data_IF_937108063851
#
_entry.id   IF_937108063851
#
_cell.length_a   1.000
_cell.length_b   1.000
_cell.length_c   1.000
_cell.angle_alpha   90.00
_cell.angle_beta   90.00
_cell.angle_gamma   90.00
#
_symmetry.space_group_name_H-M   'P 1'
#
loop_
_entity.id
_entity.type
_entity.pdbx_description
1 polymer ?
#
# COMPACT_ATOMS: atom_id res chain seq x y z
N UNK A 1 -25.73 -7.96 11.44
CA UNK A 1 -24.61 -8.07 10.85
C UNK A 1 -24.01 -7.28 9.65
N UNK A 2 -23.01 -6.03 8.97
CA UNK A 2 -23.12 -5.92 8.14
C UNK A 2 -22.73 -6.83 6.77
N UNK A 3 -23.80 -6.36 5.81
CA UNK A 3 -23.36 -7.19 4.67
C UNK A 3 -22.13 -6.08 3.67
N UNK A 4 -21.09 -6.62 4.06
CA UNK A 4 -20.59 -5.85 3.07
C UNK A 4 -20.26 -6.58 1.46
N UNK A 5 -20.56 -7.94 1.12
CA UNK A 5 -20.67 -7.72 -0.72
C UNK A 5 -21.78 -7.30 -1.32
N UNK A 6 -22.98 -6.22 -0.38
CA UNK A 6 -23.26 -5.35 -1.33
C UNK A 6 -22.95 -4.12 -1.25
N UNK A 7 -21.51 -3.88 -0.88
CA UNK A 7 -21.04 -2.51 -1.00
C UNK A 7 -20.32 -2.45 -2.31
N UNK A 8 -20.10 -0.91 -3.03
CA UNK A 8 -19.75 -0.73 -4.37
C UNK A 8 -17.81 -1.67 -4.10
N UNK A 9 -17.81 -2.56 -4.93
CA UNK A 9 -16.61 -2.99 -5.89
C UNK A 9 -15.56 -2.00 -6.47
N UNK A 10 -14.21 -1.65 -5.98
CA UNK A 10 -13.22 -0.98 -5.93
C UNK A 10 -12.42 -1.88 -6.70
N UNK A 11 -11.53 -3.07 -6.34
CA UNK A 11 -10.91 -3.95 -6.56
C UNK A 11 -11.08 -5.21 -6.61
N UNK A 12 -11.00 -6.37 -7.29
CA UNK A 12 -10.87 -7.56 -7.11
C UNK A 12 -9.62 -8.33 -7.51
N UNK A 13 -9.02 -8.74 -6.57
CA UNK A 13 -7.91 -9.89 -6.76
C UNK A 13 -8.01 -11.25 -6.93
N UNK A 14 -7.02 -11.97 -7.13
CA UNK A 14 -7.11 -13.47 -6.75
C UNK A 14 -8.25 -14.66 -5.60
N UNK A 15 -7.77 -13.35 -4.49
CA UNK A 15 -8.00 -14.17 -3.14
C UNK A 15 -9.00 -13.12 -2.14
N UNK A 16 -9.43 -11.93 -2.95
CA UNK A 16 -9.61 -11.14 -1.74
C UNK A 16 -10.42 -9.80 -3.16
N UNK A 17 -11.65 -9.07 -2.44
CA UNK A 17 -12.07 -8.12 -2.97
C UNK A 17 -12.49 -6.99 -2.22
N UNK A 18 -12.28 -5.39 -2.82
CA UNK A 18 -11.93 -4.76 -2.01
C UNK A 18 -13.10 -3.99 -2.15
N UNK A 19 -14.09 -3.45 -1.16
CA UNK A 19 -14.97 -2.82 -1.16
C UNK A 19 -15.38 -1.03 -0.23
N UNK A 20 -15.93 -0.20 -1.07
CA UNK A 20 -15.60 1.13 -0.60
C UNK A 20 -16.90 1.51 0.68
N UNK A 21 -16.52 1.74 1.87
CA UNK A 21 -17.91 1.90 2.22
C UNK A 21 -18.59 2.83 1.97
N UNK A 22 -20.11 3.01 1.69
CA UNK A 22 -21.01 3.93 1.06
C UNK A 22 -21.72 4.74 2.16
N UNK A 23 -21.53 4.65 3.84
CA UNK A 23 -21.46 5.98 4.40
C UNK A 23 -20.02 6.52 4.43
N UNK A 24 -19.33 5.95 4.62
CA UNK A 24 -17.93 6.99 5.00
C UNK A 24 -16.46 6.43 3.42
N UNK A 25 -16.83 7.67 2.68
CA UNK A 25 -16.11 7.26 1.53
C UNK A 25 -14.63 7.17 1.54
N UNK A 26 -14.08 7.65 3.03
CA UNK A 26 -12.41 7.47 3.03
C UNK A 26 -12.19 6.20 3.53
N UNK A 27 -13.21 5.27 3.78
CA UNK A 27 -12.77 3.89 3.99
C UNK A 27 -13.51 3.09 3.34
N UNK A 28 -12.44 1.93 3.28
CA UNK A 28 -12.64 0.74 2.47
C UNK A 28 -12.65 -0.73 3.39
N UNK A 29 -13.00 -1.90 2.74
CA UNK A 29 -12.92 -3.10 3.84
C UNK A 29 -12.49 -3.82 2.34
N UNK A 30 -11.60 -4.43 2.85
CA UNK A 30 -10.54 -6.14 1.75
C UNK A 30 -10.58 -7.28 3.01
N UNK A 31 -12.08 -8.09 2.01
CA UNK A 31 -12.55 -8.94 2.38
C UNK A 31 -11.75 -10.22 1.41
N UNK A 32 -11.56 -11.70 2.48
CA UNK A 32 -10.88 -13.19 1.75
C UNK A 32 -12.35 -14.02 2.48
N UNK A 33 -12.58 -14.91 1.65
CA UNK A 33 -13.43 -16.26 2.29
C UNK A 33 -12.14 -17.08 3.04
N UNK A 34 -13.01 -17.58 3.91
CA UNK A 34 -11.41 -18.18 5.20
C UNK A 34 -11.30 -19.16 4.95
N UNK A 35 -11.87 -19.96 3.53
CA UNK A 35 -10.81 -21.17 3.08
C UNK A 35 -9.33 -20.35 1.92
N UNK A 36 -9.76 -19.27 1.95
CA UNK A 36 -8.35 -18.43 1.03
C UNK A 36 -7.89 -17.33 1.95
N UNK A 37 -7.68 -16.97 3.42
CA UNK A 37 -7.55 -16.33 4.14
C UNK A 37 -6.27 -15.74 4.28
N UNK A 38 -5.13 -16.73 3.88
CA UNK A 38 -3.47 -16.45 4.49
C UNK A 38 -3.14 -15.24 4.31
N UNK A 39 -3.24 -14.83 3.16
CA UNK A 39 -2.87 -13.21 3.20
C UNK A 39 -3.19 -11.78 3.81
N UNK A 40 -4.75 -12.10 4.35
CA UNK A 40 -5.55 -11.11 4.94
C UNK A 40 -5.14 -11.35 6.24
N UNK A 41 -4.62 -12.78 6.89
CA UNK A 41 -4.62 -13.05 8.05
C UNK A 41 -2.82 -12.27 8.59
N UNK A 42 -2.21 -12.41 7.72
CA UNK A 42 -0.69 -12.02 7.68
C UNK A 42 -0.82 -10.60 7.88
N UNK A 43 -1.64 -9.66 6.88
CA UNK A 43 -1.91 -8.44 6.58
C UNK A 43 -2.47 -7.88 7.94
N UNK A 44 -3.44 -8.19 8.33
CA UNK A 44 -3.95 -8.01 9.98
C UNK A 44 -3.08 -8.02 11.02
N UNK A 45 -2.37 -9.31 11.27
CA UNK A 45 -1.21 -9.58 11.98
C UNK A 45 -0.02 -8.28 12.02
N UNK A 46 0.25 -7.89 10.95
CA UNK A 46 1.38 -6.72 10.36
C UNK A 46 1.15 -5.54 10.89
N UNK A 47 -0.22 -5.16 10.84
CA UNK A 47 -1.17 -3.93 10.82
C UNK A 47 -1.07 -3.79 12.37
N UNK A 48 -1.64 -4.75 13.31
CA UNK A 48 -1.53 -5.06 14.61
C UNK A 48 -0.04 -4.71 14.96
N UNK A 49 0.95 -4.93 14.47
CA UNK A 49 2.35 -4.90 14.94
C UNK A 49 2.63 -3.60 14.64
N UNK A 50 2.22 -2.90 13.79
CA UNK A 50 2.35 -1.76 13.08
C UNK A 50 1.90 -0.89 14.32
N UNK A 51 0.58 -1.11 15.06
CA UNK A 51 -0.17 0.01 15.71
C UNK A 51 0.60 -0.14 17.43
N UNK A 52 1.21 -1.38 17.51
CA UNK A 52 1.74 -1.56 19.01
C UNK A 52 3.08 -1.22 19.14
N UNK A 53 4.04 -0.44 17.64
CA UNK A 53 4.53 0.08 17.74
C UNK A 53 4.71 1.68 17.74
N UNK A 54 3.93 1.62 17.70
CA UNK A 54 3.57 3.40 17.31
C UNK A 54 4.04 4.39 15.97
N UNK A 55 3.94 3.11 15.14
CA UNK A 55 3.82 3.45 13.67
C UNK A 55 2.94 4.50 12.71
N UNK A 56 3.86 5.43 12.75
CA UNK A 56 2.69 6.77 11.99
C UNK A 56 2.40 6.31 10.57
N UNK A 57 1.11 6.22 10.04
CA UNK A 57 0.64 5.63 9.02
C UNK A 57 0.94 6.95 7.58
N UNK A 58 1.95 7.42 7.26
CA UNK A 58 2.30 8.36 6.71
C UNK A 58 2.14 8.13 5.16
N UNK A 59 2.58 6.87 4.62
CA UNK A 59 2.57 6.40 3.55
C UNK A 59 2.30 5.10 3.48
N UNK A 60 1.65 4.75 4.33
CA UNK A 60 0.62 3.47 4.34
C UNK A 60 -0.92 3.76 4.57
N UNK A 61 -1.84 3.20 4.16
CA UNK A 61 -3.36 3.14 4.59
C UNK A 61 -3.51 3.12 6.11
N UNK A 62 -4.29 3.90 7.17
CA UNK A 62 -4.79 3.72 8.49
C UNK A 62 -5.57 2.37 8.48
N UNK A 63 -4.99 1.57 9.23
CA UNK A 63 -5.82 0.30 9.70
C UNK A 63 -6.89 0.76 10.86
N UNK A 64 -8.11 0.57 10.86
CA UNK A 64 -9.61 0.89 11.37
C UNK A 64 -9.53 -0.39 12.45
N UNK A 65 -9.60 -1.99 12.04
CA UNK A 65 -9.42 -3.01 12.63
C UNK A 65 -9.86 -4.16 11.64
N UNK A 66 -9.80 -5.36 12.13
CA UNK A 66 -10.13 -6.47 11.62
C UNK A 66 -11.92 -6.51 11.79
N UNK A 67 -12.32 -7.38 10.53
CA UNK A 67 -13.74 -7.61 10.46
C UNK A 67 -13.94 -8.98 9.91
N UNK A 68 -14.93 -9.92 10.63
CA UNK A 68 -15.33 -11.51 9.72
C UNK A 68 -16.50 -11.57 9.99
N UNK A 69 -16.81 -12.69 9.28
CA UNK A 69 -18.42 -13.09 9.80
C UNK A 69 -17.83 -14.53 9.40
N UNK A 70 -19.64 -15.53 9.42
CA UNK A 70 -19.41 -16.76 8.89
C UNK A 70 -18.31 -17.32 8.34
N UNK A 71 -18.60 -16.62 6.98
CA UNK A 71 -17.46 -17.53 6.11
C UNK A 71 -16.72 -16.42 5.27
N UNK A 72 -16.36 -15.14 6.00
CA UNK A 72 -15.28 -14.41 5.46
C UNK A 72 -14.18 -13.85 6.66
N UNK A 73 -12.96 -13.44 6.07
CA UNK A 73 -12.46 -12.28 7.24
C UNK A 73 -11.91 -11.03 6.85
N UNK A 74 -11.63 -10.28 7.22
CA UNK A 74 -11.37 -8.74 6.34
C UNK A 74 -10.27 -7.92 6.96
N UNK A 75 -10.03 -6.90 6.87
CA UNK A 75 -10.46 -5.85 7.31
C UNK A 75 -10.69 -4.14 7.15
N UNK A 76 -10.58 -3.10 7.85
CA UNK A 76 -10.99 -1.97 7.53
C UNK A 76 -9.82 -1.11 7.75
N UNK A 77 -9.98 -0.16 6.95
CA UNK A 77 -8.38 0.30 6.30
C UNK A 77 -8.93 2.22 5.57
N UNK A 78 -8.42 2.99 5.58
CA UNK A 78 -8.16 3.91 4.47
C UNK A 78 -8.39 3.90 3.42
N UNK A 79 -9.32 4.45 2.25
CA UNK A 79 -8.94 4.56 1.35
C UNK A 79 -8.35 5.28 0.93
N UNK A 80 -7.44 5.38 -0.43
CA UNK A 80 -6.80 6.43 -0.75
C UNK A 80 -7.84 7.09 -1.87
N UNK A 81 -8.41 8.23 -2.17
CA UNK A 81 -9.31 7.86 -3.05
C UNK A 81 -8.18 9.17 -3.93
N UNK A 82 -8.17 9.50 -5.26
CA UNK A 82 -7.73 9.79 -6.39
C UNK A 82 -8.30 11.70 -5.93
N UNK A 83 -7.78 12.53 -7.42
CA UNK A 83 -7.90 13.67 -7.13
C UNK A 83 -9.12 14.18 -7.84
N UNK A 84 -9.99 13.06 -8.84
CA UNK A 84 -11.48 14.07 -8.50
C UNK A 84 -12.16 14.02 -7.52
N UNK A 85 -12.75 15.28 -7.60
CA UNK A 85 -13.48 15.87 -6.11
C UNK A 85 -14.70 14.86 -6.07
N UNK A 86 -14.88 13.48 -6.54
CA UNK A 86 -15.70 13.03 -6.07
C UNK A 86 -14.71 11.72 -5.47
N UNK A 87 -15.33 11.84 -4.02
CA UNK A 87 -15.03 11.01 -3.15
C UNK A 87 -14.17 9.23 -3.02
N UNK A 88 -15.17 8.78 -4.26
CA UNK A 88 -15.27 7.59 -4.51
C UNK A 88 -13.99 7.39 -5.52
N UNK A 89 -13.16 8.23 -6.37
CA UNK A 89 -12.28 8.28 -7.48
C UNK A 89 -10.91 7.35 -7.41
N UNK A 90 -10.91 6.05 -8.05
CA UNK A 90 -9.88 5.37 -7.80
C UNK A 90 -8.41 6.19 -7.76
N UNK A 91 -7.61 6.19 -7.08
CA UNK A 91 -6.43 6.91 -7.54
C UNK A 91 -5.90 6.14 -8.00
N UNK A 92 -4.82 7.37 -8.93
CA UNK A 92 -3.76 7.04 -9.92
C UNK A 92 -2.90 6.52 -9.66
N UNK A 93 -2.21 4.80 -9.85
CA UNK A 93 -1.30 4.19 -9.80
C UNK A 93 0.07 4.65 -10.17
N UNK A 94 0.82 4.40 -9.07
CA UNK A 94 2.51 4.99 -9.83
C UNK A 94 2.93 4.12 -11.22
N UNK A 95 2.37 2.90 -11.46
CA UNK A 95 2.66 2.77 -13.09
C UNK A 95 1.93 3.73 -13.47
N UNK A 96 0.47 4.29 -13.52
CA UNK A 96 -0.25 5.20 -14.64
C UNK A 96 0.28 6.56 -14.39
N UNK A 97 0.89 6.87 -13.57
CA UNK A 97 1.44 8.49 -13.25
C UNK A 97 2.73 8.41 -14.00
N UNK A 98 3.36 7.57 -13.95
CA UNK A 98 4.49 7.62 -14.71
C UNK A 98 4.57 7.67 -16.40
N UNK A 99 2.92 7.25 -16.69
CA UNK A 99 3.39 7.25 -18.52
C UNK A 99 2.76 8.51 -18.55
N UNK A 100 2.79 9.34 -17.75
CA UNK A 100 1.71 10.65 -18.31
C UNK A 100 3.35 11.62 -17.79
N UNK A 101 4.38 11.33 -16.71
CA UNK A 101 5.46 12.28 -16.68
C UNK A 101 5.98 12.71 -18.13
N UNK A 102 6.03 13.95 -18.24
CA UNK A 102 6.91 14.49 -19.39
C UNK A 102 7.52 15.55 -18.99
N UNK A 103 8.32 16.09 -18.12
CA UNK A 103 9.29 17.28 -17.69
C UNK A 103 9.76 16.77 -16.67
N UNK A 104 11.04 17.58 -17.02
CA UNK A 104 12.39 17.32 -15.63
C UNK A 104 12.10 17.33 -14.11
N UNK A 105 10.93 18.40 -14.18
CA UNK A 105 10.32 19.14 -13.27
C UNK A 105 10.01 17.72 -12.22
N UNK A 106 9.05 17.24 -13.26
CA UNK A 106 7.97 16.45 -12.55
C UNK A 106 8.90 15.18 -12.10
N UNK A 107 10.05 14.57 -12.61
CA UNK A 107 10.94 13.49 -12.86
C UNK A 107 11.64 14.23 -11.47
N UNK A 108 12.11 15.54 -11.03
CA UNK A 108 12.36 15.40 -9.91
C UNK A 108 11.77 15.49 -8.77
N UNK A 109 10.48 15.72 -8.56
CA UNK A 109 9.20 15.57 -7.50
C UNK A 109 8.84 14.49 -7.33
N UNK A 110 8.94 13.27 -8.64
CA UNK A 110 9.01 12.02 -8.21
C UNK A 110 9.98 11.53 -7.54
N UNK A 111 11.38 11.69 -7.84
CA UNK A 111 12.61 11.04 -7.31
C UNK A 111 12.32 11.35 -5.69
N UNK A 112 12.35 12.82 -5.54
CA UNK A 112 11.91 13.49 -4.17
C UNK A 112 10.64 12.24 -3.56
N UNK A 113 9.96 12.05 -4.04
CA UNK A 113 8.53 11.33 -3.48
C UNK A 113 9.18 10.17 -2.76
N UNK A 114 9.78 9.24 -4.03
CA UNK A 114 10.39 7.90 -4.12
C UNK A 114 11.40 7.83 -2.64
N UNK A 115 12.01 8.72 -2.49
CA UNK A 115 13.07 9.10 -1.45
C UNK A 115 12.65 9.36 0.12
N UNK A 116 11.32 9.99 -0.44
CA UNK A 116 10.54 10.17 1.18
C UNK A 116 9.97 8.33 1.44
N UNK A 117 9.38 7.92 0.69
CA UNK A 117 8.92 6.41 0.39
C UNK A 117 9.35 5.93 1.13
N UNK A 118 10.65 5.82 0.68
CA UNK A 118 12.10 4.77 0.93
C UNK A 118 12.75 5.05 2.57
N UNK A 119 12.52 5.90 2.99
CA UNK A 119 13.22 6.64 4.18
C UNK A 119 11.95 6.57 5.17
N UNK A 120 10.87 6.60 4.64
CA UNK A 120 9.87 5.84 5.85
C UNK A 120 9.92 4.85 6.22
N UNK A 121 10.33 3.89 4.37
CA UNK A 121 10.22 2.34 4.82
C UNK A 121 11.55 1.81 5.36
N UNK A 122 12.37 2.91 5.94
CA UNK A 122 13.59 2.31 6.29
C UNK A 122 13.99 2.89 8.02
N UNK A 123 13.44 3.80 8.13
CA UNK A 123 12.93 4.43 9.43
C UNK A 123 12.02 3.84 10.28
N UNK A 124 11.31 3.08 10.28
CA UNK A 124 10.02 2.85 10.78
C UNK A 124 10.21 0.77 10.58
N UNK A 125 11.52 0.57 9.75
CA UNK A 125 11.51 -0.66 9.55
C UNK A 125 10.39 -1.67 8.82
N UNK A 126 9.56 -0.98 7.92
CA UNK A 126 8.44 -1.47 7.23
C UNK A 126 9.06 -2.43 6.26
N UNK A 127 8.95 -3.73 6.16
CA UNK A 127 9.16 -4.65 5.11
C UNK A 127 8.48 -5.06 4.32
N UNK A 128 8.23 -4.15 3.13
CA UNK A 128 7.25 -4.60 2.25
C UNK A 128 6.84 -6.22 1.40
N UNK A 129 5.95 -6.95 1.43
CA UNK A 129 6.11 -7.87 1.09
C UNK A 129 5.87 -7.89 -0.73
N UNK A 130 5.42 -6.79 -1.40
CA UNK A 130 5.56 -6.78 -2.42
C UNK A 130 5.44 -5.46 -2.64
N UNK A 131 6.92 -4.86 -3.58
CA UNK A 131 6.95 -3.59 -3.94
C UNK A 131 6.83 -3.27 -5.37
N UNK A 132 5.87 -3.23 -5.71
CA UNK A 132 5.47 -3.11 -7.34
C UNK A 132 4.84 -1.72 -7.60
N UNK A 133 4.72 -1.59 -8.57
CA UNK A 133 4.44 0.11 -9.15
C UNK A 133 2.50 0.15 -8.76
N UNK A 134 1.89 -0.64 -9.20
CA UNK A 134 0.52 -0.87 -9.41
C UNK A 134 0.35 -1.11 -7.66
N UNK A 135 0.94 -1.35 -7.04
CA UNK A 135 0.56 -1.33 -5.41
C UNK A 135 0.84 0.28 -4.53
N UNK A 136 1.60 0.77 -5.43
CA UNK A 136 1.69 2.61 -4.84
C UNK A 136 0.46 3.27 -5.56
N UNK A 137 0.13 3.71 -5.28
CA UNK A 137 -0.92 5.43 -5.30
C UNK A 137 -0.15 6.47 -5.23
N UNK A 138 -0.55 7.40 -5.85
CA UNK A 138 0.01 8.77 -6.11
C UNK A 138 -0.98 9.88 -5.56
N UNK A 139 -1.13 10.61 -4.81
CA UNK A 139 -1.59 11.40 -4.32
C UNK A 139 -1.08 12.80 -4.39
N UNK A 140 -1.52 14.20 -5.41
CA UNK A 140 -1.05 15.03 -5.88
C UNK A 140 -0.87 16.28 -5.08
N UNK A 141 -0.27 17.03 -5.03
CA UNK A 141 -0.22 17.70 -4.14
C UNK A 141 0.69 18.75 -4.58
N UNK A 142 0.34 20.62 -3.43
CA UNK A 142 1.28 21.20 -4.05
C UNK A 142 2.34 21.37 -4.22
N UNK A 143 3.29 20.47 -3.56
CA UNK A 143 4.66 20.49 -3.46
C UNK A 143 5.65 19.51 -4.27
N UNK A 144 4.58 18.55 -5.11
CA UNK A 144 4.26 17.36 -6.07
C UNK A 144 3.89 16.19 -4.85
N UNK A 145 4.14 14.93 -5.43
CA UNK A 145 3.16 14.08 -5.25
C UNK A 145 3.58 13.04 -4.29
N UNK A 146 2.72 12.68 -3.35
CA UNK A 146 2.71 11.57 -2.19
C UNK A 146 2.70 10.42 -2.84
N UNK A 147 3.15 8.97 -2.24
CA UNK A 147 3.70 7.57 -2.73
C UNK A 147 2.84 7.31 -1.62
N UNK A 148 1.67 6.35 -1.77
CA UNK A 148 1.15 5.51 -0.76
C UNK A 148 1.44 4.26 -0.86
N UNK A 149 1.96 2.98 -0.34
CA UNK A 149 1.65 1.85 -0.58
C UNK A 149 0.28 1.33 -0.24
N UNK A 150 -0.91 0.86 -0.69
CA UNK A 150 -2.08 0.53 -0.12
C UNK A 150 -2.04 -1.04 0.20
N UNK A 151 -0.93 -1.85 -0.66
CA UNK A 151 -1.10 -3.13 -1.10
C UNK A 151 0.64 -4.29 -0.40
N UNK A 152 0.63 -5.38 -0.15
CA UNK A 152 1.80 -5.99 -0.15
C UNK A 152 2.27 -5.82 1.40
N UNK A 153 2.10 -5.80 2.20
CA UNK A 153 2.41 -5.51 3.91
C UNK A 153 2.42 -6.58 4.27
N UNK A 154 3.13 -7.09 5.43
CA UNK A 154 3.27 -8.28 5.78
C UNK A 154 3.96 -9.25 5.08
N UNK A 155 5.13 -9.17 5.57
CA UNK A 155 6.12 -10.61 5.09
C UNK A 155 5.48 -11.93 4.73
N UNK A 156 5.92 -12.56 4.12
CA UNK A 156 5.70 -14.32 4.19
C UNK A 156 6.33 -15.33 5.23
N UNK A 157 7.28 -14.68 5.92
CA UNK A 157 8.75 -15.23 6.40
C UNK A 157 8.23 -15.91 7.75
N UNK A 158 8.43 -17.08 8.23
CA UNK A 158 7.95 -18.06 9.18
C UNK A 158 8.32 -17.76 10.35
N UNK A 159 9.38 -16.95 10.47
CA UNK A 159 10.02 -16.14 11.73
C UNK A 159 10.39 -15.05 10.96
N UNK A 160 9.36 -13.79 11.36
CA UNK A 160 9.92 -12.48 10.76
C UNK A 160 10.87 -11.56 11.86
N UNK A 161 12.20 -11.96 12.15
CA UNK A 161 13.24 -11.88 13.28
C UNK A 161 13.66 -10.34 12.68
N UNK A 162 13.15 -10.14 11.25
CA UNK A 162 13.83 -9.34 10.35
C UNK A 162 12.83 -7.56 10.79
N UNK A 163 11.84 -8.06 11.46
CA UNK A 163 10.29 -6.79 11.59
C UNK A 163 11.02 -6.57 13.36
N UNK A 164 11.79 -7.17 13.65
CA UNK A 164 12.08 -5.99 15.01
C UNK A 164 13.94 -6.49 14.88
N UNK A 165 14.71 -6.91 13.98
CA UNK A 165 15.92 -5.95 14.46
C UNK A 165 16.26 -5.11 12.64
N UNK A 166 16.19 -4.21 13.15
CA UNK A 166 16.30 -3.04 12.20
C UNK A 166 17.58 -3.53 10.99
N UNK A 167 18.65 -3.91 11.59
CA UNK A 167 19.55 -4.05 10.90
C UNK A 167 19.09 -5.26 9.68
N UNK A 168 18.40 -6.28 9.96
CA UNK A 168 18.23 -7.15 9.09
C UNK A 168 17.30 -6.67 8.39
N UNK A 169 16.23 -5.87 8.79
CA UNK A 169 14.75 -5.85 7.90
C UNK A 169 15.35 -4.39 7.34
N UNK A 170 16.46 -3.59 7.70
CA UNK A 170 16.62 -2.66 6.67
C UNK A 170 17.82 -3.05 5.33
N UNK A 171 18.08 -4.74 5.59
CA UNK A 171 19.44 -4.44 4.46
C UNK A 171 17.83 -5.22 3.63
N UNK A 172 16.86 -6.23 4.09
CA UNK A 172 15.97 -7.07 3.13
C UNK A 172 14.93 -5.55 2.42
N UNK A 173 14.64 -4.61 3.00
CA UNK A 173 14.39 -3.42 2.61
C UNK A 173 15.08 -2.53 1.27
N UNK A 174 16.64 -1.86 1.65
CA UNK A 174 17.38 -2.08 0.75
C UNK A 174 17.40 -2.83 -0.78
N UNK A 175 17.38 -3.91 -0.46
CA UNK A 175 17.42 -5.37 -1.64
C UNK A 175 16.51 -4.98 -2.52
N UNK A 176 15.05 -5.25 -1.86
CA UNK A 176 13.32 -5.07 -2.54
C UNK A 176 13.14 -3.48 -3.11
N UNK A 177 14.16 -2.63 -2.61
CA UNK A 177 14.08 -1.15 -3.13
C UNK A 177 14.78 -1.20 -4.66
N UNK A 178 16.39 -1.71 -4.61
CA UNK A 178 17.07 -1.96 -5.83
C UNK A 178 16.48 -2.89 -6.56
N UNK A 179 15.84 -3.58 -6.79
CA UNK A 179 15.08 -4.47 -7.34
C UNK A 179 13.86 -3.95 -8.23
N UNK A 180 12.95 -3.11 -7.12
CA UNK A 180 12.18 -2.02 -7.25
C UNK A 180 12.34 -0.76 -8.70
N UNK A 181 13.67 -0.37 -8.30
CA UNK A 181 14.44 0.82 -8.89
C UNK A 181 14.81 0.35 -10.14
N UNK A 182 15.57 -0.90 -10.05
CA UNK A 182 15.76 -1.14 -11.22
C UNK A 182 14.77 -1.99 -12.60
N UNK A 183 13.51 -2.19 -11.68
CA UNK A 183 13.06 -2.40 -12.78
C UNK A 183 11.56 -1.42 -13.75
N UNK A 184 11.93 -0.03 -12.65
CA UNK A 184 11.21 1.24 -13.13
C UNK A 184 12.17 1.85 -13.97
N UNK A 185 13.51 1.98 -13.91
CA UNK A 185 14.29 2.78 -14.66
C UNK A 185 14.28 1.18 -16.09
N UNK A 186 14.30 0.35 -16.73
CA UNK A 186 13.97 -0.56 -17.44
C UNK A 186 13.00 -0.59 -18.02
N UNK A 187 11.72 -0.08 -17.49
CA UNK A 187 10.11 0.40 -17.89
C UNK A 187 10.34 1.60 -18.46
N UNK A 188 10.51 2.60 -17.84
CA UNK A 188 10.89 3.96 -17.72
C UNK A 188 12.10 4.54 -18.16
N UNK A 189 12.54 4.67 -19.12
CA UNK A 189 13.84 4.97 -19.29
C UNK A 189 14.34 6.60 -18.83
N UNK A 190 13.45 7.47 -18.73
CA UNK A 190 13.84 8.59 -18.08
C UNK A 190 14.03 8.59 -17.03
N UNK A 191 13.12 7.55 -15.71
CA UNK A 191 14.17 7.80 -14.77
C UNK A 191 15.22 6.93 -14.35
N UNK A 192 16.21 7.67 -14.75
CA UNK A 192 17.42 7.65 -14.21
C UNK A 192 17.52 7.38 -12.60
N UNK A 193 17.58 6.00 -11.97
CA UNK A 193 17.04 5.87 -10.58
C UNK A 193 18.15 5.23 -9.66
#
# INVERSE_FOLDING_TARGET
>A
MTDYTAWPVIGRGAERTCYLNPADKTRLVKISPRKNAKQTLREIKYFRFLIQRGIPFDHIPKFYGEISGDDFIGFEQEFISGDDPRHDSIPETLEQYLRHLSSQEDIQKLRNALEKLKTYLLRYNIIPCDLLPDNIVVKHGTTGPKLILIDGLGGTELIPASNYFKVLGNRKILRKWEKFSKKLSAKFQQLDL
#
